data_IF_179566194087
#
_entry.id   IF_179566194087
#
_cell.length_a   1.000
_cell.length_b   1.000
_cell.length_c   1.000
_cell.angle_alpha   90.00
_cell.angle_beta   90.00
_cell.angle_gamma   90.00
#
_symmetry.space_group_name_H-M   'P 1'
#
loop_
_entity.id
_entity.type
_entity.pdbx_description
1 polymer ?
#
# COMPACT_ATOMS: atom_id res chain seq x y z
N UNK A 1 -22.62 13.05 -27.04
CA UNK A 1 -23.19 13.70 -25.19
C UNK A 1 -22.47 12.71 -24.51
N UNK A 2 -20.97 12.80 -23.92
CA UNK A 2 -20.78 12.13 -22.76
C UNK A 2 -19.99 13.16 -21.57
N UNK A 3 -20.88 13.56 -20.85
CA UNK A 3 -21.02 14.48 -19.99
C UNK A 3 -21.80 13.74 -18.88
N UNK A 4 -21.35 12.97 -18.21
CA UNK A 4 -22.06 12.69 -16.82
C UNK A 4 -21.73 11.06 -16.66
N UNK A 5 -20.53 11.69 -15.41
CA UNK A 5 -19.60 10.58 -14.59
C UNK A 5 -18.83 11.03 -13.83
N UNK A 6 -18.27 12.85 -13.91
CA UNK A 6 -17.21 12.77 -13.21
C UNK A 6 -17.66 13.85 -11.72
N UNK A 7 -19.07 13.60 -11.28
CA UNK A 7 -19.69 14.50 -10.07
C UNK A 7 -19.49 13.18 -9.02
N UNK A 8 -20.10 12.12 -9.59
CA UNK A 8 -19.93 11.20 -8.21
C UNK A 8 -18.71 10.39 -7.88
N UNK A 9 -17.37 10.41 -8.79
CA UNK A 9 -16.62 10.32 -7.78
C UNK A 9 -15.15 11.34 -7.35
N UNK A 10 -15.94 12.33 -7.54
CA UNK A 10 -15.08 13.72 -6.50
C UNK A 10 -16.22 13.82 -5.47
N UNK A 11 -17.66 13.35 -5.12
CA UNK A 11 -18.22 13.58 -3.77
C UNK A 11 -17.58 11.91 -3.50
N UNK A 12 -17.55 11.22 -3.54
CA UNK A 12 -16.40 10.34 -3.03
C UNK A 12 -15.23 10.36 -2.28
N UNK A 13 -14.24 10.94 -3.04
CA UNK A 13 -13.01 11.15 -3.24
C UNK A 13 -13.22 12.30 -2.13
N UNK A 14 -14.14 13.45 -1.32
CA UNK A 14 -14.32 14.36 -0.64
C UNK A 14 -14.29 13.67 0.74
N UNK A 15 -15.61 12.67 0.31
CA UNK A 15 -15.67 11.97 2.00
C UNK A 15 -14.73 11.34 2.22
N UNK A 16 -14.08 10.66 1.69
CA UNK A 16 -13.12 9.24 2.13
C UNK A 16 -11.87 10.48 2.61
N UNK A 17 -11.46 11.56 2.14
CA UNK A 17 -10.65 12.86 2.51
C UNK A 17 -10.84 13.32 3.79
N UNK A 18 -12.69 13.93 4.02
CA UNK A 18 -13.16 14.21 5.01
C UNK A 18 -12.70 13.63 6.26
N UNK A 19 -13.69 12.31 5.74
CA UNK A 19 -13.04 10.83 6.63
C UNK A 19 -11.84 11.03 7.48
N UNK A 20 -10.90 10.85 6.60
CA UNK A 20 -9.45 11.05 7.22
C UNK A 20 -9.16 12.18 7.89
N UNK A 21 -9.75 13.45 8.10
CA UNK A 21 -9.56 14.93 8.57
C UNK A 21 -10.05 14.56 9.75
N UNK A 22 -11.09 14.20 9.50
CA UNK A 22 -11.83 14.14 11.04
C UNK A 22 -10.88 12.85 12.45
N UNK A 23 -10.38 11.64 11.30
CA UNK A 23 -9.28 10.52 12.29
C UNK A 23 -8.16 11.68 12.48
N UNK A 24 -7.35 12.42 11.76
CA UNK A 24 -6.40 13.02 12.60
C UNK A 24 -7.04 14.08 13.78
N UNK A 25 -8.08 14.43 13.59
CA UNK A 25 -8.49 15.76 14.88
C UNK A 25 -9.03 14.49 16.30
N UNK A 26 -9.20 13.32 16.49
CA UNK A 26 -9.54 12.61 17.40
C UNK A 26 -8.06 11.52 17.41
N UNK A 27 -6.87 11.51 16.81
CA UNK A 27 -5.41 11.10 17.72
C UNK A 27 -4.76 11.62 18.08
N UNK A 28 -5.40 13.21 18.30
CA UNK A 28 -4.55 14.37 19.44
C UNK A 28 -4.85 13.89 20.70
N UNK A 29 -3.43 13.19 21.58
CA UNK A 29 -3.47 12.80 22.76
C UNK A 29 -3.27 14.42 23.81
N UNK A 30 -4.50 14.25 24.46
CA UNK A 30 -4.07 14.54 26.19
C UNK A 30 -2.89 14.28 27.05
N UNK A 31 -1.89 14.80 26.73
CA UNK A 31 -0.55 14.69 27.30
C UNK A 31 0.71 16.08 26.83
N UNK A 32 0.48 16.71 27.57
CA UNK A 32 1.21 18.30 27.70
C UNK A 32 2.87 17.85 27.05
N UNK A 33 3.54 19.02 26.38
CA UNK A 33 4.82 18.98 26.11
C UNK A 33 5.42 17.98 25.05
N UNK A 34 4.78 18.27 23.54
CA UNK A 34 5.45 18.52 22.26
C UNK A 34 5.14 19.39 21.65
N UNK A 35 5.03 20.95 21.34
CA UNK A 35 4.15 21.65 20.72
C UNK A 35 4.78 21.19 19.26
N UNK A 36 4.57 20.48 18.80
CA UNK A 36 4.66 20.65 17.01
C UNK A 36 3.89 21.04 16.29
N UNK A 37 4.69 22.62 15.65
CA UNK A 37 4.62 23.46 15.10
C UNK A 37 3.37 23.47 13.93
N UNK A 38 2.08 23.26 14.15
CA UNK A 38 1.31 23.20 12.88
C UNK A 38 1.13 24.39 12.07
N UNK A 39 2.16 24.36 11.32
CA UNK A 39 2.52 25.66 10.39
C UNK A 39 0.79 25.94 9.74
N UNK A 40 0.90 26.78 9.38
CA UNK A 40 -0.59 27.17 8.97
C UNK A 40 0.00 27.27 7.21
N UNK A 41 -0.59 25.95 7.10
CA UNK A 41 -0.68 25.53 5.48
C UNK A 41 -1.70 26.26 4.68
N UNK A 42 -1.10 26.97 3.76
CA UNK A 42 -1.97 27.77 2.31
C UNK A 42 -2.92 26.45 1.85
N UNK A 43 -4.04 26.82 1.41
CA UNK A 43 -4.52 26.15 0.38
C UNK A 43 -3.89 26.06 -0.76
N UNK A 44 -3.49 24.67 -1.15
CA UNK A 44 -2.84 24.13 -2.48
C UNK A 44 -1.52 24.34 -2.17
N UNK A 45 -0.55 24.65 -1.11
CA UNK A 45 1.10 24.41 -1.45
C UNK A 45 1.43 22.83 -0.86
N UNK A 46 2.40 22.28 -1.61
CA UNK A 46 3.08 20.98 -1.31
C UNK A 46 3.08 20.83 0.41
N UNK A 47 2.69 19.74 1.02
CA UNK A 47 3.28 19.20 2.47
C UNK A 47 4.59 18.73 2.41
N UNK A 48 5.54 18.92 3.28
CA UNK A 48 6.77 17.47 3.11
C UNK A 48 5.88 16.93 4.79
N UNK A 49 6.15 15.67 4.48
CA UNK A 49 6.01 14.53 5.77
C UNK A 49 7.13 14.45 6.25
N UNK A 50 8.05 14.19 7.67
CA UNK A 50 9.01 13.68 7.77
C UNK A 50 9.06 12.23 8.60
N UNK A 51 9.40 10.94 8.17
CA UNK A 51 9.07 9.83 8.57
C UNK A 51 10.23 9.23 9.24
N UNK A 52 11.01 9.31 10.57
CA UNK A 52 11.86 8.36 11.58
C UNK A 52 11.06 6.74 11.43
N UNK A 53 12.24 6.06 10.65
CA UNK A 53 12.57 4.59 10.79
C UNK A 53 13.63 4.30 11.79
N UNK A 54 13.50 3.87 12.82
CA UNK A 54 13.75 3.61 14.24
C UNK A 54 15.43 2.65 14.39
N UNK A 55 14.16 1.54 13.27
CA UNK A 55 15.79 0.23 12.94
C UNK A 55 16.99 0.98 11.97
N UNK A 56 16.91 1.63 11.28
CA UNK A 56 17.99 1.99 10.68
C UNK A 56 18.23 3.29 11.04
N UNK A 57 17.68 4.39 11.83
CA UNK A 57 17.92 5.73 12.56
C UNK A 57 17.76 6.88 11.29
N UNK A 58 16.80 6.55 10.09
CA UNK A 58 16.88 7.34 9.21
C UNK A 58 15.69 8.14 9.23
N UNK A 59 15.83 9.26 8.77
CA UNK A 59 14.39 10.02 8.42
C UNK A 59 14.02 9.96 7.03
N UNK A 60 12.65 9.61 6.48
CA UNK A 60 12.53 9.87 4.84
C UNK A 60 11.28 10.81 4.59
N UNK A 61 12.09 11.27 3.55
CA UNK A 61 10.80 12.79 3.03
C UNK A 61 9.70 12.03 2.35
N UNK A 62 8.56 12.87 2.78
CA UNK A 62 7.44 12.70 2.10
C UNK A 62 6.85 13.72 1.16
N UNK A 63 6.35 14.14 0.19
CA UNK A 63 5.64 14.97 -0.43
C UNK A 63 4.44 14.67 -0.80
N UNK A 64 3.34 15.50 0.04
CA UNK A 64 2.06 15.39 -0.40
C UNK A 64 1.37 16.58 -1.20
N UNK A 65 0.73 16.65 -2.21
CA UNK A 65 0.05 17.19 -2.68
C UNK A 65 -1.87 17.12 -3.07
N UNK A 66 -2.10 17.38 -1.69
CA UNK A 66 -3.65 16.88 -1.30
C UNK A 66 -4.65 17.45 -2.16
N UNK A 67 -4.04 19.18 -2.95
CA UNK A 67 -5.29 19.31 -4.08
C UNK A 67 -4.93 18.63 -5.40
N UNK A 68 -4.31 17.06 -5.47
CA UNK A 68 -4.10 16.18 -6.84
C UNK A 68 -4.99 15.91 -6.55
N UNK A 69 -5.64 15.59 -5.31
CA UNK A 69 -6.54 14.19 -5.49
C UNK A 69 -5.88 12.68 -4.30
N UNK A 70 -6.66 12.16 -4.49
CA UNK A 70 -6.42 10.90 -2.67
C UNK A 70 -4.64 10.55 -3.65
N UNK A 71 -4.33 9.81 -4.66
CA UNK A 71 -3.76 9.65 -4.69
C UNK A 71 -1.97 10.27 -4.13
N UNK A 72 -2.22 11.57 -4.12
CA UNK A 72 -0.68 12.17 -3.33
C UNK A 72 -0.69 12.88 -1.57
N UNK A 73 -1.82 12.16 -1.22
CA UNK A 73 -1.89 11.80 -0.02
C UNK A 73 -1.60 10.77 1.15
N UNK A 74 -0.70 10.98 2.03
CA UNK A 74 -0.62 9.63 2.94
C UNK A 74 -2.03 9.18 4.07
N UNK A 75 -1.97 7.56 3.64
CA UNK A 75 -2.86 7.32 4.44
C UNK A 75 -2.33 6.40 5.83
N UNK A 76 -3.28 6.33 6.91
CA UNK A 76 -3.10 5.50 8.11
C UNK A 76 -2.43 3.87 7.63
N UNK A 77 -2.86 3.68 6.65
CA UNK A 77 -2.93 2.43 6.18
C UNK A 77 -1.42 2.28 5.92
N UNK A 78 -0.53 3.15 5.22
CA UNK A 78 0.46 3.12 4.44
C UNK A 78 1.78 3.25 6.00
N UNK A 79 1.43 4.01 6.92
CA UNK A 79 2.27 4.58 8.06
C UNK A 79 2.22 3.12 8.69
N UNK A 80 0.92 2.41 9.08
CA UNK A 80 0.76 1.20 9.79
C UNK A 80 1.76 -0.08 9.30
N UNK A 81 1.66 -0.02 7.72
CA UNK A 81 2.73 -1.01 7.30
C UNK A 81 4.37 -0.56 7.40
N UNK A 82 4.74 0.92 7.33
CA UNK A 82 5.72 1.78 7.77
C UNK A 82 6.47 0.76 8.85
N UNK A 83 5.48 1.38 9.90
CA UNK A 83 5.71 0.63 11.10
C UNK A 83 6.08 -0.64 11.52
N UNK A 84 5.48 -1.86 10.92
CA UNK A 84 5.29 -2.89 10.81
C UNK A 84 6.77 -4.02 10.78
N UNK A 85 6.87 -3.00 9.17
CA UNK A 85 8.28 -3.47 8.50
C UNK A 85 9.62 -2.75 9.43
N UNK A 86 9.49 -1.48 9.97
CA UNK A 86 10.68 -0.72 10.66
C UNK A 86 10.79 -2.17 12.36
N UNK A 87 9.26 -2.74 12.88
CA UNK A 87 9.42 -3.37 14.00
C UNK A 87 9.87 -4.75 13.50
N UNK A 88 9.46 -5.32 12.33
CA UNK A 88 9.99 -6.70 11.29
C UNK A 88 11.57 -6.56 11.45
N UNK A 89 11.99 -5.28 10.92
CA UNK A 89 13.83 -5.63 10.99
C UNK A 89 14.32 -5.80 12.16
N UNK A 90 13.98 -5.02 13.80
CA UNK A 90 14.34 -5.52 14.81
C UNK A 90 14.12 -6.81 15.73
N UNK A 91 12.36 -7.58 15.52
CA UNK A 91 12.08 -8.55 15.47
C UNK A 91 11.83 -9.48 14.49
N UNK A 92 12.55 -10.04 13.57
CA UNK A 92 11.77 -10.47 12.45
C UNK A 92 11.12 -11.81 13.16
N UNK A 93 11.76 -12.81 14.42
CA UNK A 93 10.61 -13.67 14.70
C UNK A 93 9.32 -13.71 15.27
N UNK A 94 9.22 -12.45 15.34
CA UNK A 94 7.80 -11.84 16.31
C UNK A 94 7.00 -10.78 15.69
N UNK A 95 7.64 -10.69 14.70
CA UNK A 95 7.01 -9.60 13.91
C UNK A 95 5.58 -10.45 13.07
N UNK A 96 4.18 -9.19 12.82
CA UNK A 96 3.51 -10.51 11.93
C UNK A 96 3.46 -10.37 10.62
N UNK A 97 4.45 -9.78 10.24
CA UNK A 97 4.96 -9.82 8.69
C UNK A 97 5.54 -10.96 8.09
N UNK A 98 5.72 -12.02 9.20
CA UNK A 98 6.64 -13.09 9.19
C UNK A 98 6.09 -13.74 8.29
N UNK A 99 5.24 -14.25 7.78
CA UNK A 99 4.85 -15.24 7.07
C UNK A 99 5.01 -15.09 5.58
N UNK A 100 4.84 -13.58 5.20
CA UNK A 100 5.02 -13.05 4.17
C UNK A 100 6.14 -12.51 3.41
N UNK A 101 7.37 -12.50 4.71
CA UNK A 101 9.24 -11.99 4.34
C UNK A 101 9.67 -13.44 5.05
N UNK A 102 9.57 -14.19 5.70
CA UNK A 102 10.21 -15.22 6.09
C UNK A 102 11.15 -16.22 4.99
N UNK A 103 10.67 -15.66 3.32
CA UNK A 103 11.38 -16.92 2.40
C UNK A 103 12.66 -16.96 2.24
N UNK A 104 13.56 -16.32 3.11
CA UNK A 104 14.51 -16.35 3.08
C UNK A 104 16.08 -16.44 4.01
N UNK A 105 15.42 -16.23 5.52
CA UNK A 105 16.20 -16.38 6.55
C UNK A 105 17.06 -17.54 6.91
N UNK A 106 16.91 -18.60 6.73
CA UNK A 106 17.49 -19.56 6.54
C UNK A 106 18.58 -19.78 5.29
N UNK A 107 18.82 -19.19 4.52
CA UNK A 107 19.45 -20.29 3.30
C UNK A 107 20.80 -19.30 3.36
N UNK A 108 21.58 -18.81 3.96
CA UNK A 108 22.90 -17.78 4.15
C UNK A 108 22.96 -16.56 3.73
N UNK A 109 24.18 -16.31 3.77
CA UNK A 109 24.22 -15.06 3.95
C UNK A 109 24.57 -14.02 2.08
N UNK A 110 24.40 -15.16 1.37
CA UNK A 110 24.43 -14.98 -0.31
C UNK A 110 23.38 -14.73 -1.00
N UNK A 111 22.37 -14.80 -0.44
CA UNK A 111 21.34 -14.67 -1.42
C UNK A 111 20.51 -13.08 -1.77
N UNK A 112 20.20 -13.21 -2.96
CA UNK A 112 19.69 -11.87 -3.32
C UNK A 112 18.90 -11.15 -2.72
N UNK A 113 19.08 -9.72 -2.68
CA UNK A 113 17.85 -9.35 -1.87
C UNK A 113 16.02 -9.32 -2.37
N UNK A 114 15.21 -9.10 -1.40
CA UNK A 114 13.74 -9.43 -1.52
C UNK A 114 13.89 -8.55 -2.74
N UNK A 115 12.63 -9.25 -3.69
CA UNK A 115 12.26 -8.22 -4.68
C UNK A 115 10.53 -7.99 -4.45
N UNK A 116 10.50 -7.27 -4.51
CA UNK A 116 8.82 -6.49 -3.86
C UNK A 116 8.06 -5.71 -5.09
N UNK A 117 7.03 -5.62 -5.29
CA UNK A 117 6.20 -4.76 -6.00
C UNK A 117 5.08 -3.99 -5.11
N UNK A 118 4.84 -2.61 -5.42
CA UNK A 118 4.04 -2.19 -4.49
C UNK A 118 3.00 -1.55 -5.74
N UNK A 119 1.72 -1.89 -5.16
CA UNK A 119 0.04 -1.16 -6.30
C UNK A 119 -0.37 -0.16 -5.68
N UNK A 120 -0.51 0.65 -6.17
CA UNK A 120 -1.18 2.30 -5.40
C UNK A 120 -0.33 2.58 -4.80
N UNK A 121 0.80 3.29 -4.77
CA UNK A 121 1.81 3.57 -4.32
C UNK A 121 1.60 4.72 -3.54
N UNK A 122 1.09 5.98 -4.12
CA UNK A 122 0.67 7.06 -4.21
C UNK A 122 1.68 8.02 -4.04
N UNK A 123 1.84 8.25 -2.61
CA UNK A 123 3.24 8.99 -2.07
C UNK A 123 4.19 8.07 -2.38
N UNK A 124 4.29 6.74 -2.34
CA UNK A 124 5.45 5.81 -2.14
C UNK A 124 5.73 5.81 -0.89
N UNK A 125 5.53 6.31 -0.55
CA UNK A 125 6.30 5.74 1.70
C UNK A 125 6.34 4.33 1.78
N UNK A 126 5.54 3.71 1.77
CA UNK A 126 5.44 2.65 2.22
C UNK A 126 6.47 1.64 1.71
N UNK A 127 6.62 1.62 -0.16
CA UNK A 127 7.72 1.17 -1.19
C UNK A 127 8.99 1.54 -0.57
N UNK A 128 8.81 2.80 -0.32
CA UNK A 128 10.66 3.31 0.14
C UNK A 128 10.96 2.82 1.54
N UNK A 129 9.95 2.89 2.02
CA UNK A 129 10.27 2.00 3.81
C UNK A 129 10.67 0.70 3.77
N UNK A 130 9.98 0.32 2.52
CA UNK A 130 10.51 -1.11 2.07
C UNK A 130 11.70 -1.68 2.19
N UNK A 131 12.13 -0.52 1.15
CA UNK A 131 13.41 -0.74 0.02
C UNK A 131 14.50 -0.12 1.35
N UNK A 132 14.63 1.15 2.28
CA UNK A 132 15.47 1.68 3.20
C UNK A 132 15.71 -0.10 3.97
N UNK A 133 14.47 -0.38 4.79
CA UNK A 133 14.79 -1.25 5.93
C UNK A 133 14.81 -2.74 5.57
N UNK A 134 14.50 -3.01 4.26
CA UNK A 134 14.86 -4.57 4.10
C UNK A 134 16.01 -4.72 3.36
N UNK A 135 16.56 -4.06 3.17
CA UNK A 135 17.64 -3.55 1.83
C UNK A 135 17.22 -4.35 0.80
N UNK A 136 16.09 -4.00 -0.05
CA UNK A 136 15.16 -4.78 -1.02
C UNK A 136 15.12 -3.98 -1.98
N UNK A 137 14.78 -4.72 -3.32
CA UNK A 137 14.83 -4.33 -4.87
C UNK A 137 13.19 -4.21 -4.75
N UNK A 138 12.40 -2.80 -4.66
CA UNK A 138 11.07 -2.46 -4.86
C UNK A 138 10.80 -1.72 -5.89
N UNK A 139 9.94 -2.22 -6.58
CA UNK A 139 9.04 -1.08 -7.80
C UNK A 139 7.77 -1.25 -7.36
N UNK A 140 7.91 0.42 -7.10
CA UNK A 140 6.56 0.94 -6.85
C UNK A 140 5.97 1.75 -7.74
N UNK A 141 4.45 1.49 -7.98
CA UNK A 141 3.93 1.63 -9.12
C UNK A 141 2.43 2.04 -8.66
N UNK A 142 1.91 3.34 -9.89
CA UNK A 142 0.55 3.42 -9.95
C UNK A 142 0.16 4.49 -11.18
N UNK A 143 -0.90 5.05 -11.05
CA UNK A 143 -0.93 5.52 -12.37
C UNK A 143 -0.22 6.52 -13.04
N UNK A 144 -0.33 6.92 -14.23
CA UNK A 144 1.23 7.86 -15.09
C UNK A 144 0.96 9.06 -14.46
N UNK A 145 -0.38 9.58 -13.89
CA UNK A 145 -0.21 11.22 -13.67
C UNK A 145 0.37 11.22 -12.20
N UNK A 146 0.25 9.85 -11.26
CA UNK A 146 1.18 9.88 -9.89
C UNK A 146 2.47 9.75 -10.11
N UNK A 147 3.38 9.00 -10.89
CA UNK A 147 4.33 8.85 -11.33
C UNK A 147 5.52 10.24 -11.13
N UNK A 148 5.32 11.59 -11.97
CA UNK A 148 6.28 12.44 -11.59
C UNK A 148 6.10 12.84 -9.93
N UNK A 149 5.42 12.78 -8.95
CA UNK A 149 4.97 12.99 -7.77
C UNK A 149 5.68 11.45 -6.88
N UNK A 150 5.34 10.51 -7.23
CA UNK A 150 6.07 9.52 -6.90
C UNK A 150 7.81 9.34 -6.50
N UNK A 151 8.05 10.02 -8.36
CA UNK A 151 9.79 9.66 -8.71
C UNK A 151 10.28 10.98 -7.60
N UNK A 152 9.55 11.99 -7.42
CA UNK A 152 10.15 12.78 -6.82
C UNK A 152 10.77 12.70 -5.22
N UNK A 153 9.69 11.75 -4.77
CA UNK A 153 9.55 11.20 -3.17
C UNK A 153 10.97 9.88 -3.46
N UNK A 154 11.07 9.50 -4.71
CA UNK A 154 12.41 8.15 -4.20
C UNK A 154 13.42 8.98 -4.76
N UNK A 155 13.47 9.83 -5.37
CA UNK A 155 14.66 10.91 -5.35
C UNK A 155 14.90 11.34 -3.86
N UNK A 156 14.01 11.82 -3.65
CA UNK A 156 14.15 12.89 -2.14
C UNK A 156 14.69 11.54 -1.20
N UNK A 157 15.00 10.43 -1.13
CA UNK A 157 15.11 9.69 -0.28
C UNK A 157 16.48 8.95 -1.08
N UNK A 158 17.02 9.23 -2.21
CA UNK A 158 18.33 8.57 -2.63
C UNK A 158 19.51 7.90 -1.56
N UNK A 159 19.75 9.55 -0.72
CA UNK A 159 21.10 8.95 0.71
C UNK A 159 20.30 7.87 1.07
N UNK A 160 18.95 7.76 1.79
CA UNK A 160 18.60 7.00 2.86
C UNK A 160 18.69 5.50 2.23
N UNK A 161 18.08 5.54 0.79
CA UNK A 161 18.38 3.89 0.06
C UNK A 161 19.97 3.43 0.00
N UNK A 162 21.05 4.28 -0.01
CA UNK A 162 22.19 3.88 -0.98
C UNK A 162 22.57 3.06 0.96
N UNK A 163 22.30 3.59 1.86
CA UNK A 163 22.53 3.52 2.88
C UNK A 163 22.91 1.51 3.53
N UNK A 164 21.51 1.28 3.29
CA UNK A 164 21.20 -0.25 3.27
C UNK A 164 21.03 -0.79 2.13
N UNK A 165 21.57 -0.69 0.99
CA UNK A 165 21.56 -1.52 -0.21
C UNK A 165 20.13 -1.32 -0.88
N UNK A 166 19.05 -0.87 -0.60
CA UNK A 166 17.94 -0.92 -1.33
C UNK A 166 18.20 -0.22 -2.17
N UNK A 167 17.16 -0.49 -3.05
CA UNK A 167 16.50 0.03 -4.80
C UNK A 167 15.49 0.45 -4.80
N UNK A 168 14.86 1.37 -5.95
CA UNK A 168 13.16 1.64 -6.11
C UNK A 168 13.28 2.12 -7.27
N UNK A 169 12.64 1.32 -7.97
CA UNK A 169 11.98 1.49 -8.97
C UNK A 169 11.05 2.30 -9.37
N UNK A 170 10.59 3.25 -10.06
CA UNK A 170 9.32 3.78 -10.20
C UNK A 170 8.79 3.32 -11.88
N UNK A 171 7.58 2.74 -12.05
CA UNK A 171 6.89 2.86 -13.06
C UNK A 171 5.54 2.82 -13.52
N UNK A 172 4.72 2.92 -13.91
CA UNK A 172 2.91 2.96 -14.47
C UNK A 172 2.30 1.61 -14.30
N UNK A 173 1.66 1.67 -13.74
CA UNK A 173 0.69 0.35 -13.87
C UNK A 173 -1.09 0.54 -13.55
N UNK A 174 -1.46 0.59 -14.32
CA UNK A 174 -2.94 0.88 -14.04
C UNK A 174 -3.81 -0.72 -13.88
N UNK A 175 -4.41 -0.88 -13.10
CA UNK A 175 -5.36 -2.39 -12.44
C UNK A 175 -5.88 -2.56 -13.78
N UNK A 176 -5.90 -4.20 -13.21
CA UNK A 176 -6.69 -4.65 -14.95
C UNK A 176 -5.79 -4.74 -16.13
N UNK A 177 -4.95 -3.50 -16.36
CA UNK A 177 -4.08 -3.86 -18.02
C UNK A 177 -3.02 -5.17 -17.85
N UNK A 178 -3.41 -6.08 -18.37
CA UNK A 178 -2.38 -7.22 -18.78
C UNK A 178 -1.40 -6.55 -19.26
N UNK A 179 -0.92 -5.38 -19.97
CA UNK A 179 -0.11 -5.11 -20.60
C UNK A 179 0.97 -4.19 -19.61
N UNK A 180 0.65 -3.58 -18.76
CA UNK A 180 1.34 -3.00 -17.57
C UNK A 180 1.87 -4.30 -16.62
N UNK A 181 0.95 -5.23 -16.64
CA UNK A 181 1.58 -6.32 -15.58
C UNK A 181 2.85 -7.01 -16.34
N UNK A 182 3.04 -7.31 -17.94
CA UNK A 182 3.76 -7.66 -18.03
C UNK A 182 4.76 -7.05 -18.28
N UNK A 183 4.61 -5.63 -18.67
CA UNK A 183 5.97 -4.81 -18.89
C UNK A 183 6.97 -4.61 -17.43
N UNK A 184 6.34 -4.42 -16.16
CA UNK A 184 6.67 -4.79 -14.90
C UNK A 184 7.32 -6.32 -14.67
N UNK A 185 6.90 -7.17 -15.56
CA UNK A 185 7.20 -8.54 -14.92
C UNK A 185 6.60 -9.00 -13.65
N UNK A 186 6.65 -10.68 -13.20
CA UNK A 186 5.95 -11.34 -12.16
C UNK A 186 6.73 -11.45 -11.18
N UNK A 187 7.86 -11.41 -11.46
CA UNK A 187 9.08 -12.56 -10.03
C UNK A 187 9.10 -11.21 -9.24
N UNK A 188 8.49 -11.28 -8.30
CA UNK A 188 8.60 -10.72 -6.81
C UNK A 188 8.47 -11.60 -5.98
N UNK A 189 8.93 -11.56 -4.62
CA UNK A 189 9.29 -12.63 -3.49
C UNK A 189 7.49 -12.11 -2.76
N UNK A 190 7.52 -10.82 -2.95
CA UNK A 190 6.03 -10.22 -1.54
C UNK A 190 5.42 -9.00 -2.56
N UNK A 191 4.49 -8.71 -3.17
CA UNK A 191 3.44 -7.36 -3.54
C UNK A 191 2.63 -6.90 -2.10
N UNK A 192 2.95 -6.03 -2.34
CA UNK A 192 2.72 -5.29 -0.99
C UNK A 192 1.66 -3.77 -1.68
N UNK A 193 0.44 -3.56 -0.27
CA UNK A 193 -0.22 -2.08 -0.89
C UNK A 193 -1.23 -1.93 0.23
N UNK A 194 -1.28 -0.17 0.50
CA UNK A 194 -2.15 0.01 1.15
C UNK A 194 -3.02 1.32 0.87
N UNK A 195 -4.32 0.37 1.37
CA UNK A 195 -5.58 1.63 1.29
C UNK A 195 -6.29 1.40 -0.25
N UNK A 196 -5.68 0.24 -1.25
CA UNK A 196 -6.05 0.06 -2.51
C UNK A 196 -7.65 -0.34 -2.64
N UNK A 197 -8.77 -0.38 -1.59
CA UNK A 197 -9.60 -0.78 -1.64
C UNK A 197 -10.26 0.55 -1.22
N UNK A 198 -10.55 1.56 -2.31
CA UNK A 198 -11.83 2.54 -1.94
C UNK A 198 -12.98 2.73 -2.76
N UNK A 199 -12.66 3.25 -4.25
CA UNK A 199 -13.76 2.90 -5.05
C UNK A 199 -14.19 1.33 -5.05
N UNK A 200 -15.54 0.91 -5.89
CA UNK A 200 -15.83 -0.12 -5.46
C UNK A 200 -15.90 -0.92 -7.00
N UNK A 201 -15.80 0.66 -8.23
CA UNK A 201 -15.22 0.41 -9.80
C UNK A 201 -14.14 -0.35 -10.08
N UNK A 202 -12.97 0.13 -9.01
CA UNK A 202 -11.51 -0.62 -8.80
C UNK A 202 -11.76 -1.64 -7.93
N UNK A 203 -12.48 -2.33 -8.07
CA UNK A 203 -12.08 -3.68 -7.05
C UNK A 203 -12.16 -4.98 -7.88
N UNK A 204 -13.06 -4.86 -9.05
CA UNK A 204 -12.58 -6.07 -10.35
C UNK A 204 -10.91 -5.84 -10.44
N UNK A 205 -10.53 -4.29 -10.96
CA UNK A 205 -9.37 -4.29 -11.89
C UNK A 205 -8.02 -4.68 -10.88
N UNK A 206 -8.32 -4.19 -9.92
CA UNK A 206 -7.75 -4.57 -9.14
C UNK A 206 -7.18 -6.25 -8.86
N UNK A 207 -8.47 -6.94 -8.24
CA UNK A 207 -8.97 -8.48 -8.64
C UNK A 207 -8.33 -8.88 -9.50
N UNK A 208 -8.07 -8.59 -10.70
CA UNK A 208 -7.34 -8.92 -12.12
C UNK A 208 -5.88 -8.59 -11.85
N UNK A 209 -5.48 -7.96 -11.65
CA UNK A 209 -4.25 -7.75 -11.57
C UNK A 209 -3.55 -8.38 -10.47
N UNK A 210 -3.94 -8.76 -9.20
CA UNK A 210 -3.58 -9.46 -7.89
C UNK A 210 -3.44 -11.14 -9.07
N UNK A 211 -4.55 -11.41 -9.39
CA UNK A 211 -4.56 -12.45 -10.26
C UNK A 211 -3.84 -12.83 -10.98
N UNK A 212 -3.08 -12.02 -12.41
CA UNK A 212 -2.01 -11.94 -13.16
C UNK A 212 -0.57 -12.17 -12.10
N UNK A 213 -0.58 -11.43 -11.22
CA UNK A 213 0.51 -11.09 -10.44
C UNK A 213 0.68 -12.49 -9.89
N UNK A 214 -0.47 -13.25 -9.06
CA UNK A 214 -0.26 -14.81 -8.31
C UNK A 214 -0.53 -15.74 -8.87
N UNK A 215 -0.88 -15.40 -10.21
CA UNK A 215 -2.03 -16.76 -10.61
C UNK A 215 -1.28 -17.80 -11.40
N UNK A 216 -0.88 -19.17 -10.65
CA UNK A 216 -0.32 -20.38 -11.29
C UNK A 216 0.95 -20.27 -10.38
N UNK A 217 1.59 -19.44 -9.32
CA UNK A 217 3.14 -19.73 -8.67
C UNK A 217 2.34 -19.81 -7.65
N UNK A 218 1.15 -20.73 -7.05
CA UNK A 218 1.42 -21.26 -6.19
C UNK A 218 1.30 -20.50 -4.65
N UNK A 219 1.84 -21.02 -3.67
CA UNK A 219 1.96 -20.12 -2.19
C UNK A 219 3.33 -19.44 -1.77
N UNK A 220 4.43 -19.59 -2.85
CA UNK A 220 4.86 -19.10 -2.88
C UNK A 220 5.36 -17.61 -2.76
N UNK A 221 4.24 -16.67 -3.29
CA UNK A 221 4.53 -14.93 -3.91
C UNK A 221 2.78 -14.86 -2.85
N UNK A 222 2.88 -13.66 -2.34
CA UNK A 222 1.94 -13.30 -0.99
C UNK A 222 1.38 -11.64 -1.33
N UNK A 223 0.47 -11.67 -1.53
CA UNK A 223 0.18 -9.79 -1.44
C UNK A 223 0.00 -9.65 -0.08
N UNK A 224 0.43 -8.90 0.53
CA UNK A 224 0.41 -8.18 2.02
C UNK A 224 -0.03 -6.76 1.66
N UNK A 225 -1.72 -6.56 2.58
CA UNK A 225 -2.57 -5.17 2.17
C UNK A 225 -3.01 -4.68 3.73
N UNK A 226 -2.29 -3.60 3.70
CA UNK A 226 -2.69 -2.41 4.91
C UNK A 226 -4.07 -2.29 4.18
N UNK A 227 -5.37 -1.99 4.73
CA UNK A 227 -6.80 -1.12 4.67
C UNK A 227 -7.29 -1.20 5.84
N UNK A 228 -7.65 0.70 5.92
CA UNK A 228 -8.48 1.15 6.70
C UNK A 228 -10.00 0.69 6.91
N UNK A 229 -10.56 0.01 7.35
CA UNK A 229 -11.91 -0.10 7.54
C UNK A 229 -12.86 0.90 7.89
N UNK A 230 -12.60 1.44 6.28
CA UNK A 230 -14.05 2.65 6.39
C UNK A 230 -15.23 2.36 6.61
N UNK A 231 -15.81 1.65 4.98
CA UNK A 231 -17.60 1.29 5.28
C UNK A 231 -17.92 -0.05 4.87
N UNK A 232 -18.67 -0.49 5.13
CA UNK A 232 -19.26 -1.73 4.75
C UNK A 232 -19.80 -2.17 3.40
N UNK A 233 -19.78 -1.56 2.37
CA UNK A 233 -19.31 -1.34 1.34
C UNK A 233 -18.39 -1.95 0.59
N UNK A 234 -17.09 -1.95 1.25
CA UNK A 234 -15.81 -2.59 0.94
C UNK A 234 -16.24 -4.53 1.01
N UNK A 235 -16.78 -4.46 2.02
CA UNK A 235 -17.42 -6.28 2.10
C UNK A 235 -17.02 -6.98 0.41
N UNK A 236 -18.32 -6.23 -0.43
CA UNK A 236 -17.96 -6.55 -2.38
C UNK A 236 -16.24 -7.17 -2.31
N UNK A 237 -15.77 -6.63 -2.19
CA UNK A 237 -13.66 -6.77 -2.88
C UNK A 237 -13.74 -8.00 -1.86
N UNK A 238 -13.99 -8.09 -0.65
CA UNK A 238 -13.44 -9.17 0.21
C UNK A 238 -14.15 -10.77 0.04
N UNK A 239 -15.54 -10.40 -0.51
CA UNK A 239 -16.63 -11.60 -0.72
C UNK A 239 -15.91 -11.69 -2.00
N UNK A 240 -15.36 -11.58 -2.64
CA UNK A 240 -15.07 -11.92 -4.19
C UNK A 240 -13.36 -12.39 -4.55
N UNK A 241 -12.37 -11.43 -3.60
CA UNK A 241 -11.79 -12.10 -3.03
C UNK A 241 -11.41 -13.42 -2.47
N UNK A 242 -12.34 -13.60 -1.59
CA UNK A 242 -12.09 -14.99 -0.74
C UNK A 242 -12.27 -16.31 -1.77
N UNK A 243 -13.23 -15.83 -3.03
CA UNK A 243 -13.10 -17.11 -4.11
C UNK A 243 -12.45 -17.49 -4.00
N UNK A 244 -11.38 -16.49 -4.59
CA UNK A 244 -9.49 -17.11 -5.58
C UNK A 244 -8.57 -16.44 -4.69
N UNK A 245 -8.55 -16.10 -3.68
CA UNK A 245 -7.56 -16.00 -2.61
C UNK A 245 -7.68 -16.94 -1.52
N UNK A 246 -6.84 -17.25 -0.93
CA UNK A 246 -6.84 -17.83 0.95
C UNK A 246 -6.45 -16.61 1.04
N UNK A 247 -7.33 -16.04 2.46
CA UNK A 247 -7.06 -14.78 3.06
C UNK A 247 -6.45 -14.90 4.30
N UNK A 248 -5.46 -14.51 5.52
CA UNK A 248 -5.06 -14.14 6.75
C UNK A 248 -5.29 -12.72 7.48
N UNK A 249 -5.24 -12.49 8.56
CA UNK A 249 -5.23 -11.36 9.17
C UNK A 249 -3.65 -11.70 9.88
N UNK A 250 -2.77 -10.71 9.26
CA UNK A 250 -1.54 -10.59 9.75
C UNK A 250 -1.50 -9.90 11.10
N UNK A 251 -2.22 -8.88 10.96
CA UNK A 251 -2.51 -7.56 12.13
C UNK A 251 -3.89 -6.67 12.56
N UNK A 252 -4.46 -6.31 13.39
CA UNK A 252 -5.10 -5.23 13.18
C UNK A 252 -4.71 -4.31 14.52
N UNK A 253 -5.15 -3.17 14.02
CA UNK A 253 -5.26 -2.04 15.05
C UNK A 253 -5.90 -2.23 16.46
N UNK A 254 -5.67 -2.41 17.38
CA UNK A 254 -6.45 -2.59 18.71
C UNK A 254 -7.27 -0.97 18.84
N UNK A 255 -8.94 -1.17 18.63
CA UNK A 255 -9.48 -0.27 18.76
C UNK A 255 -9.92 1.35 19.89
N UNK A 256 -9.33 1.90 19.49
CA UNK A 256 -9.25 3.12 20.83
C UNK A 256 -10.94 3.60 21.10
N UNK A 257 -11.36 3.32 22.08
CA UNK A 257 -12.37 3.96 22.81
C UNK A 257 -13.59 3.68 22.11
N UNK A 258 -14.13 2.31 21.40
CA UNK A 258 -15.50 1.51 21.08
C UNK A 258 -15.38 2.45 19.55
N UNK A 259 -14.32 2.59 18.61
CA UNK A 259 -14.00 2.92 17.52
C UNK A 259 -14.44 1.33 16.46
N UNK A 260 -14.83 2.05 15.70
CA UNK A 260 -14.81 0.87 14.59
C UNK A 260 -13.91 0.63 13.41
N UNK A 261 -12.79 2.14 13.30
CA UNK A 261 -11.79 2.28 12.51
C UNK A 261 -10.84 1.98 12.82
N UNK A 262 -9.61 1.40 12.01
CA UNK A 262 -8.69 0.90 12.00
C UNK A 262 -8.15 0.06 11.22
N UNK A 263 -6.89 0.23 11.10
CA UNK A 263 -6.10 -0.66 9.95
C UNK A 263 -5.74 -1.90 10.41
N UNK A 264 -6.09 -3.12 9.13
CA UNK A 264 -6.17 -4.47 9.33
C UNK A 264 -5.14 -4.40 8.19
N UNK A 265 -3.91 -5.41 8.67
CA UNK A 265 -3.57 -5.93 7.56
C UNK A 265 -3.64 -7.09 7.14
N UNK A 266 -3.46 -7.74 6.03
CA UNK A 266 -4.46 -9.27 5.09
C UNK A 266 -3.19 -9.81 4.27
N UNK A 267 -2.90 -10.75 4.54
CA UNK A 267 -2.52 -11.84 3.02
C UNK A 267 -3.09 -12.52 2.65
N UNK A 268 -2.79 -12.22 1.29
CA UNK A 268 -3.75 -13.13 0.44
C UNK A 268 -2.32 -13.77 -0.94
N UNK A 269 -2.81 -15.50 -0.55
CA UNK A 269 -1.89 -16.15 -1.70
C UNK A 269 -2.83 -16.97 -2.88
N UNK A 270 -2.67 -17.44 -3.86
CA UNK A 270 -3.26 -18.02 -4.59
C UNK A 270 -3.96 -19.16 -4.20
N UNK A 271 -5.05 -20.22 -4.44
CA UNK A 271 -5.54 -20.99 -4.02
C UNK A 271 -4.87 -22.25 -5.37
N UNK A 272 -4.87 -23.28 -4.66
CA UNK A 272 -4.46 -24.56 -5.27
C UNK A 272 -5.14 -24.80 -6.00
N UNK A 273 -6.73 -24.84 -5.94
CA UNK A 273 -7.63 -25.27 -7.38
C UNK A 273 -8.00 -23.85 -7.71
N UNK A 274 -6.95 -23.53 -8.35
CA UNK A 274 -7.88 -22.00 -9.77
C UNK A 274 -8.77 -22.09 -10.18
N UNK A 275 -10.27 -21.81 -10.37
CA UNK A 275 -10.89 -21.80 -11.64
C UNK A 275 -10.98 -20.52 -12.17
N UNK A 276 -10.16 -21.21 -13.55
CA UNK A 276 -10.42 -19.61 -14.44
C UNK A 276 -11.71 -19.05 -14.85
N UNK A 277 -12.80 -19.86 -14.71
CA UNK A 277 -13.87 -19.37 -15.22
C UNK A 277 -15.02 -18.37 -14.05
N UNK A 278 -13.78 -18.38 -12.75
CA UNK A 278 -14.51 -17.42 -12.17
C UNK A 278 -14.86 -16.23 -12.32
N UNK A 279 -13.12 -15.85 -13.03
CA UNK A 279 -12.49 -14.75 -13.41
C UNK A 279 -13.28 -13.86 -14.62
N UNK A 280 -13.72 -15.30 -15.92
CA UNK A 280 -14.09 -14.24 -17.35
C UNK A 280 -16.16 -14.40 -16.78
N UNK A 281 -16.20 -14.87 -15.63
CA UNK A 281 -18.18 -14.36 -15.79
C UNK A 281 -18.09 -12.85 -14.94
N UNK A 282 -17.14 -12.43 -14.33
CA UNK A 282 -16.92 -10.60 -14.15
C UNK A 282 -17.01 -10.17 -14.82
N UNK A 283 -16.31 -10.27 -16.58
CA UNK A 283 -16.28 -10.00 -17.70
C UNK A 283 -17.26 -9.62 -18.16
N UNK A 284 -18.63 -10.67 -17.80
CA UNK A 284 -19.46 -10.20 -18.59
C UNK A 284 -20.80 -10.08 -18.37
N UNK A 285 -20.88 -9.37 -17.33
CA UNK A 285 -21.75 -8.97 -16.34
C UNK A 285 -21.88 -7.49 -16.30
N UNK A 286 -21.30 -6.62 -17.02
CA UNK A 286 -21.36 -4.93 -17.01
C UNK A 286 -22.19 -4.53 -18.63
#
# INVERSE_FOLDING_TARGET
MLEQNDNNDNDEEEDISQLFTMLLSDSGDENGDTKTKVGHSTPGQPKLDHHYITSINTTLLTRQLPSQGLSFQLWPAATTLVTLLDDHRRNPNKSPLSPALRSRSSDGPDLPPLTILELGSGTGLLGIAAAVTLGANVTVTDLPHVIPNLQFNVDANAEALAVNGGTVKVASLSWGEAGDVELIGREFDVIIGSDVVYHDHLYEPLLQTLYLLLGGRGKTTSFVMAHLRRWKKESSFFKKAKKVFDMEVLYEDTPCNGSRLGVVVYRFTGKEKWNLNVVSATNKAG
#
